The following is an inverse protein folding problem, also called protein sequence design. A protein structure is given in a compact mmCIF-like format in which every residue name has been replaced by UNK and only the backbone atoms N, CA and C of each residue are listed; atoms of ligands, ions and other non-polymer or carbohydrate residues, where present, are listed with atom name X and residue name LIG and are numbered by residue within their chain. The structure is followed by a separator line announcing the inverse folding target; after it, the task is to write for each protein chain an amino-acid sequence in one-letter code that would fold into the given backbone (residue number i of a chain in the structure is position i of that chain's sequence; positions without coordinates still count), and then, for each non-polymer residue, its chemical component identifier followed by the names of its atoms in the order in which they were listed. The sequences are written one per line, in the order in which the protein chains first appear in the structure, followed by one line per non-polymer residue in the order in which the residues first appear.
data_IF_854966731482
#
_entry.id   IF_854966731482
#
_cell.length_a   1.000
_cell.length_b   1.000
_cell.length_c   1.000
_cell.angle_alpha   90.00
_cell.angle_beta   90.00
_cell.angle_gamma   90.00
#
_symmetry.space_group_name_H-M   'P 1'
#
loop_
_entity.id
_entity.type
_entity.pdbx_description
1 polymer ?
#
# COMPACT_ATOMS: atom_id res chain seq x y z
N UNK A 1 -8.65 7.80 -24.59
CA UNK A 1 -7.51 7.47 -23.41
C UNK A 1 -6.20 7.03 -23.60
N UNK A 2 -5.19 7.85 -22.92
CA UNK A 2 -3.79 7.08 -23.55
C UNK A 2 -3.74 5.80 -22.33
N UNK A 3 -3.14 4.63 -22.86
CA UNK A 3 -3.29 3.34 -22.54
C UNK A 3 -2.25 3.52 -21.41
N UNK A 4 -1.10 4.23 -21.97
CA UNK A 4 -0.16 4.09 -20.28
C UNK A 4 -0.39 5.20 -19.30
N UNK A 5 -1.27 5.90 -19.36
CA UNK A 5 -2.44 6.72 -18.44
C UNK A 5 -3.15 5.57 -17.58
N UNK A 6 -3.88 5.08 -18.46
CA UNK A 6 -4.55 4.13 -17.50
C UNK A 6 -3.84 3.20 -16.62
N UNK A 7 -3.64 2.67 -17.51
CA UNK A 7 -1.89 1.91 -16.59
C UNK A 7 -1.65 2.06 -15.13
N UNK A 8 -1.07 3.87 -15.34
CA UNK A 8 -0.50 4.20 -14.00
C UNK A 8 -1.36 4.30 -13.20
N UNK A 9 -2.74 5.11 -13.45
CA UNK A 9 -3.57 5.23 -12.74
C UNK A 9 -3.76 3.82 -11.74
N UNK A 10 -4.15 2.85 -12.75
CA UNK A 10 -4.75 1.69 -12.03
C UNK A 10 -3.76 1.37 -11.08
N UNK A 11 -2.21 1.02 -11.34
CA UNK A 11 -0.92 0.93 -10.52
C UNK A 11 -0.94 2.16 -8.91
N UNK A 12 -1.41 3.13 -9.46
CA UNK A 12 -1.14 3.61 -7.93
C UNK A 12 -2.91 3.96 -7.42
N UNK A 13 -3.48 4.56 -7.56
CA UNK A 13 -4.74 4.85 -6.89
C UNK A 13 -5.55 3.74 -6.64
N UNK A 14 -5.86 2.95 -7.57
CA UNK A 14 -6.43 1.57 -8.11
C UNK A 14 -5.36 0.33 -6.98
N UNK A 15 -4.84 0.63 -6.16
CA UNK A 15 -4.04 -0.37 -5.62
C UNK A 15 -3.25 0.11 -4.87
N UNK A 16 -4.02 0.77 -3.60
CA UNK A 16 -3.06 2.04 -2.57
C UNK A 16 -2.72 0.63 -2.02
N UNK A 17 -3.07 -0.82 -1.73
CA UNK A 17 -2.46 -1.54 -1.23
C UNK A 17 -1.01 -1.78 -1.14
N UNK A 18 -0.46 -2.09 -2.06
CA UNK A 18 0.97 -1.98 -2.83
C UNK A 18 1.93 -1.27 -1.92
N UNK A 19 1.28 0.62 -1.62
CA UNK A 19 2.13 1.52 -1.08
C UNK A 19 2.11 1.55 0.18
N UNK A 20 0.85 0.87 0.92
CA UNK A 20 0.50 0.91 2.53
C UNK A 20 1.33 -0.13 2.94
N UNK A 21 1.65 -1.25 2.33
CA UNK A 21 2.02 -2.56 2.56
C UNK A 21 3.59 -2.12 2.56
N UNK A 22 4.11 -1.50 1.70
CA UNK A 22 5.53 -1.17 1.93
C UNK A 22 5.81 -0.46 2.48
N UNK A 23 4.95 0.14 2.94
CA UNK A 23 5.50 1.51 3.69
C UNK A 23 5.89 0.71 5.03
N UNK A 24 4.80 0.05 5.45
CA UNK A 24 4.74 -0.86 6.64
C UNK A 24 5.74 -2.15 7.06
N UNK A 25 6.52 -1.99 5.97
CA UNK A 25 7.30 -3.46 6.27
C UNK A 25 8.20 -3.27 6.95
N UNK A 26 8.86 -2.36 7.33
CA UNK A 26 10.29 -2.54 7.96
C UNK A 26 9.63 -1.75 9.70
N UNK A 27 8.59 -0.64 9.65
CA UNK A 27 8.52 0.29 11.00
C UNK A 27 7.03 0.16 10.49
N UNK A 28 6.84 0.60 11.69
CA UNK A 28 5.12 0.61 12.06
C UNK A 28 4.79 2.22 11.42
N UNK A 29 3.86 2.78 10.78
CA UNK A 29 3.90 3.83 10.03
C UNK A 29 2.46 4.29 10.77
N UNK A 30 2.16 5.75 11.18
CA UNK A 30 0.79 6.83 11.79
C UNK A 30 0.32 6.84 10.48
N UNK A 31 -1.04 6.46 10.51
CA UNK A 31 -1.98 6.45 9.75
C UNK A 31 -2.42 8.00 9.27
N UNK A 32 -1.79 9.37 9.80
CA UNK A 32 -1.90 10.38 9.18
C UNK A 32 -0.76 11.05 8.52
N UNK A 33 0.36 9.53 8.61
CA UNK A 33 1.79 10.44 7.72
C UNK A 33 1.35 9.56 6.43
N UNK A 34 0.71 8.27 6.26
CA UNK A 34 0.94 7.55 4.83
C UNK A 34 0.41 8.54 4.06
N UNK A 35 -0.42 9.23 3.46
CA UNK A 35 -0.89 10.22 2.67
C UNK A 35 0.50 10.98 1.61
N UNK A 36 1.44 11.58 2.92
CA UNK A 36 2.49 12.35 2.88
C UNK A 36 3.74 11.29 2.38
N UNK A 37 3.54 10.32 3.48
CA UNK A 37 4.74 9.32 2.62
C UNK A 37 4.60 8.48 1.19
N UNK A 38 3.47 8.58 0.55
CA UNK A 38 3.23 7.57 -0.58
C UNK A 38 3.81 8.84 -1.03
N UNK A 39 3.28 10.31 -0.88
CA UNK A 39 3.57 11.37 -2.06
C UNK A 39 4.88 11.57 -2.13
N UNK A 40 5.49 11.53 -1.27
CA UNK A 40 7.64 12.07 -1.37
C UNK A 40 8.23 10.73 -1.88
N UNK A 41 7.69 9.40 -1.75
CA UNK A 41 8.66 8.13 -2.01
C UNK A 41 7.62 7.79 -3.45
N UNK A 42 6.82 7.94 -4.01
CA UNK A 42 6.35 7.18 -5.20
C UNK A 42 5.30 8.81 -5.80
N UNK A 43 5.44 9.94 -5.37
CA UNK A 43 5.14 10.93 -6.78
C UNK A 43 4.05 11.12 -6.53
N UNK A 44 2.45 10.57 -5.77
CA UNK A 44 1.45 10.67 -6.30
C UNK A 44 0.33 10.79 -4.85
N UNK A 45 -0.66 11.54 -4.78
CA UNK A 45 -1.12 11.92 -3.14
C UNK A 45 -2.62 11.42 -3.66
N UNK A 46 -2.80 10.16 -2.70
CA UNK A 46 -3.71 9.91 -2.65
C UNK A 46 -5.11 10.04 -1.82
N UNK A 47 -6.00 9.93 -2.26
CA UNK A 47 -7.69 10.08 -0.93
C UNK A 47 -7.24 9.90 0.20
N UNK A 48 -7.77 10.53 1.25
CA UNK A 48 -7.94 10.14 2.63
C UNK A 48 -9.34 8.84 2.59
N UNK A 49 -9.65 9.81 2.11
CA UNK A 49 -11.18 8.06 2.64
C UNK A 49 -10.75 6.68 1.96
N UNK A 50 -9.87 6.80 0.74
CA UNK A 50 -9.60 5.32 -0.05
C UNK A 50 -8.35 4.46 1.01
N UNK A 51 -7.62 5.53 1.88
CA UNK A 51 -6.46 5.31 2.43
C UNK A 51 -7.30 4.32 3.63
N UNK A 52 -7.70 4.90 4.30
CA UNK A 52 -8.75 4.42 4.94
C UNK A 52 -9.62 3.18 5.16
N UNK A 53 -10.64 3.29 3.86
CA UNK A 53 -10.67 2.14 3.61
C UNK A 53 -9.88 0.95 3.14
N UNK A 54 -8.92 1.63 2.60
CA UNK A 54 -7.55 0.27 2.55
C UNK A 54 -7.51 -0.41 3.55
N UNK A 55 -6.89 0.65 4.79
CA UNK A 55 -6.55 0.14 6.01
C UNK A 55 -7.28 -0.79 6.66
N UNK A 56 -8.36 -0.39 6.76
CA UNK A 56 -9.39 -1.12 7.34
C UNK A 56 -10.06 -2.59 6.50
N UNK A 57 -9.91 -2.61 4.94
CA UNK A 57 -9.90 -3.93 4.71
C UNK A 57 -8.29 -4.49 5.10
N UNK A 58 -7.19 -4.43 4.86
CA UNK A 58 -6.40 -5.13 5.09
C UNK A 58 -5.90 -5.28 6.04
N UNK A 59 -6.33 -4.70 7.98
CA UNK A 59 -6.31 -5.13 8.87
C UNK A 59 -7.12 -6.17 9.06
N UNK A 60 -8.59 -6.07 8.42
CA UNK A 60 -9.62 -7.48 8.49
C UNK A 60 -9.17 -8.81 8.12
N UNK A 61 -8.34 -8.62 6.68
CA UNK A 61 -7.88 -9.40 6.42
C UNK A 61 -6.51 -9.89 7.04
N UNK A 62 -5.91 -9.60 7.65
CA UNK A 62 -4.93 -9.91 8.27
C UNK A 62 -3.49 -9.66 7.94
N UNK A 63 -3.67 -8.45 6.49
CA UNK A 63 -2.07 -8.07 5.96
C UNK A 63 -1.74 -7.10 7.08
N UNK A 64 -2.29 -6.55 7.37
CA UNK A 64 -1.78 -5.62 8.29
C UNK A 64 -1.97 -5.55 9.96
N UNK A 65 -1.08 -5.06 11.08
CA UNK A 65 -1.76 -5.28 12.07
C UNK A 65 -1.94 -3.97 12.74
N UNK A 66 -2.48 -3.47 13.76
CA UNK A 66 -2.87 -2.08 14.46
C UNK A 66 -2.97 -1.81 15.54
N UNK A 67 -2.10 -0.76 15.68
CA UNK A 67 -1.71 -0.22 17.45
C UNK A 67 -2.17 1.07 17.74
N UNK A 68 -2.44 1.19 18.86
CA UNK A 68 -2.69 3.09 19.13
C UNK A 68 -1.24 2.76 20.17
N UNK A 69 -0.41 3.57 19.99
CA UNK A 69 1.01 4.35 20.39
C UNK A 69 1.03 5.68 20.59
N UNK A 70 0.84 6.17 21.72
CA UNK A 70 0.67 7.64 22.03
C UNK A 70 -0.81 8.13 21.47
N UNK A 71 -1.80 7.25 21.56
CA UNK A 71 -2.94 7.72 21.05
C UNK A 71 -3.30 7.87 19.73
N UNK A 72 -2.06 7.71 18.74
CA UNK A 72 -2.45 7.55 17.12
C UNK A 72 -2.43 5.77 17.01
N UNK A 73 -3.26 6.17 15.86
CA UNK A 73 -3.27 4.75 15.07
C UNK A 73 -1.83 4.45 14.19
N UNK A 74 -1.45 3.29 14.57
CA UNK A 74 -0.41 3.37 13.82
C UNK A 74 -0.37 1.66 12.89
N UNK A 75 0.46 0.71 12.15
CA UNK A 75 0.13 0.01 11.01
C UNK A 75 1.24 -0.99 11.26
N UNK A 76 1.58 -1.89 10.33
CA UNK A 76 2.45 -2.75 10.39
C UNK A 76 2.58 -4.09 9.84
N UNK A 77 3.07 -3.94 8.83
CA UNK A 77 3.02 -5.24 7.35
C UNK A 77 2.88 -6.67 8.34
N UNK A 78 2.18 -7.50 8.21
CA UNK A 78 2.57 -8.37 8.76
C UNK A 78 2.81 -9.12 8.00
N UNK A 79 3.22 -10.77 8.54
CA UNK A 79 4.15 -11.64 7.47
C UNK A 79 3.25 -11.98 6.34
N UNK A 80 1.78 -12.31 6.66
CA UNK A 80 0.79 -12.53 5.65
C UNK A 80 1.16 -11.50 4.70
N UNK A 81 1.00 -10.11 4.93
CA UNK A 81 1.23 -8.98 3.82
C UNK A 81 2.13 -8.48 3.26
N UNK A 82 3.30 -9.78 3.67
CA UNK A 82 4.64 -9.45 3.43
C UNK A 82 4.78 -10.64 1.89
N UNK A 83 4.35 -11.51 2.14
CA UNK A 83 3.84 -12.47 1.36
C UNK A 83 2.93 -12.09 0.29
N UNK A 84 2.00 -11.44 0.74
CA UNK A 84 1.47 -10.84 -0.66
C UNK A 84 2.09 -9.70 -1.16
N UNK A 85 2.73 -9.01 -0.78
CA UNK A 85 3.97 -8.00 -1.47
C UNK A 85 4.58 -8.59 -2.64
N UNK A 86 5.29 -9.96 -2.01
CA UNK A 86 6.09 -10.58 -2.74
C UNK A 86 5.46 -11.35 -3.84
N UNK A 87 4.15 -12.28 -4.42
CA UNK A 87 3.58 -12.25 -4.83
C UNK A 87 3.33 -11.84 -5.88
N UNK A 88 3.13 -10.28 -5.30
CA UNK A 88 2.68 -8.89 -6.19
C UNK A 88 3.73 -8.58 -7.43
N UNK A 89 5.51 -8.65 -6.75
CA UNK A 89 6.46 -8.51 -7.46
C UNK A 89 6.75 -9.82 -8.37
N UNK A 90 6.63 -10.59 -8.20
CA UNK A 90 6.96 -12.22 -9.07
C UNK A 90 5.80 -11.76 -10.21
N UNK A 91 4.79 -11.84 -9.86
CA UNK A 91 3.63 -11.62 -11.22
C UNK A 91 4.06 -10.33 -11.96
N UNK A 92 4.49 -9.16 -11.43
CA UNK A 92 4.53 -8.28 -12.50
C UNK A 92 6.41 -8.66 -13.25
N UNK A 93 6.98 -8.97 -12.44
CA UNK A 93 8.68 -9.55 -12.88
C UNK A 93 8.53 -10.42 -14.12
N UNK A 94 7.35 -11.73 -13.57
CA UNK A 94 6.92 -12.56 -14.96
C UNK A 94 6.33 -12.06 -15.81
N UNK A 95 5.38 -11.07 -15.70
CA UNK A 95 4.62 -10.41 -16.81
C UNK A 95 5.53 -9.58 -17.71
N UNK A 96 6.48 -8.98 -16.70
CA UNK A 96 7.11 -8.07 -17.80
C UNK A 96 8.35 -8.88 -18.98
N UNK A 97 8.61 -9.74 -17.69
CA UNK A 97 9.59 -10.77 -18.75
C UNK A 97 8.91 -11.46 -20.09
N UNK A 98 7.76 -11.54 -19.98
CA UNK A 98 6.90 -12.08 -20.90
C UNK A 98 6.10 -11.46 -22.85
N UNK A 99 6.61 -10.34 -22.31
CA UNK A 99 6.41 -8.75 -22.99
C UNK A 99 7.26 -8.56 -23.85
#
# INVERSE_FOLDING_TARGET
MEPIKRFTNSVSEGNLWIYVLSLAKEVEIQEETISRLIFEKFGFLPNELMIKTVLFRLKKDGYVSKEKLAGKKSYKTTEKGLKELDSMKSYCSNLIQKL
#
